data_IF_238503193780
#
_entry.id   IF_238503193780
#
_cell.length_a   1.000
_cell.length_b   1.000
_cell.length_c   1.000
_cell.angle_alpha   90.00
_cell.angle_beta   90.00
_cell.angle_gamma   90.00
#
_symmetry.space_group_name_H-M   'P 1'
#
loop_
_entity.id
_entity.type
_entity.pdbx_description
1 polymer ?
#
# COMPACT_ATOMS: atom_id res chain seq x y z
N UNK A 1 2.73 -4.83 -34.68
CA UNK A 1 2.30 -4.63 -34.10
C UNK A 1 0.73 -4.75 -34.02
N UNK A 2 -0.22 -5.98 -33.80
CA UNK A 2 -1.63 -6.20 -33.97
C UNK A 2 -2.36 -5.38 -33.00
N UNK A 3 -3.29 -4.97 -33.70
CA UNK A 3 -4.84 -3.93 -32.42
C UNK A 3 -4.62 -4.00 -31.29
N UNK A 4 -5.03 -5.51 -30.60
CA UNK A 4 -5.03 -5.97 -29.41
C UNK A 4 -3.34 -6.08 -28.35
N UNK A 5 -2.19 -5.95 -29.21
CA UNK A 5 -1.41 -5.87 -28.70
C UNK A 5 -0.97 -4.21 -28.24
N UNK A 6 -1.16 -3.44 -29.36
CA UNK A 6 -1.48 -2.11 -29.35
C UNK A 6 -1.97 -1.95 -28.66
N UNK A 7 -3.79 -2.48 -28.08
CA UNK A 7 -4.31 -1.71 -26.94
C UNK A 7 -3.93 -1.78 -25.51
N UNK A 8 -3.39 -3.20 -25.34
CA UNK A 8 -2.30 -3.78 -24.33
C UNK A 8 -1.34 -2.58 -24.09
N UNK A 9 -0.58 -2.31 -25.09
CA UNK A 9 0.70 -1.46 -24.67
C UNK A 9 0.28 -0.25 -24.47
N UNK A 10 -0.91 0.42 -25.16
CA UNK A 10 -1.22 1.57 -24.49
C UNK A 10 -1.71 2.00 -23.35
N UNK A 11 -2.69 0.68 -22.69
CA UNK A 11 -3.09 0.43 -21.42
C UNK A 11 -2.22 0.89 -20.74
N UNK A 12 -0.85 -0.32 -20.54
CA UNK A 12 0.08 -0.73 -19.48
C UNK A 12 0.91 0.79 -19.87
N UNK A 13 1.27 1.82 -20.82
CA UNK A 13 1.98 2.64 -20.45
C UNK A 13 0.94 4.08 -20.00
N UNK A 14 0.18 3.89 -20.65
CA UNK A 14 -0.74 5.13 -19.69
C UNK A 14 -1.10 4.60 -17.80
N UNK A 15 -0.72 3.24 -17.97
CA UNK A 15 -0.96 2.95 -15.85
C UNK A 15 0.85 3.67 -15.81
N UNK A 16 1.27 3.33 -16.42
CA UNK A 16 2.44 3.56 -15.97
C UNK A 16 3.13 5.31 -15.80
N UNK A 17 2.84 6.29 -16.66
CA UNK A 17 2.49 7.33 -16.65
C UNK A 17 1.59 7.82 -15.32
N UNK A 18 0.74 7.19 -15.08
CA UNK A 18 -0.37 7.51 -14.05
C UNK A 18 0.03 7.62 -12.71
N UNK A 19 0.74 6.21 -12.69
CA UNK A 19 1.91 6.33 -11.64
C UNK A 19 3.28 7.01 -11.35
N UNK A 20 3.53 7.76 -12.25
CA UNK A 20 4.03 8.57 -12.16
C UNK A 20 4.32 9.68 -11.21
N UNK A 21 4.35 9.62 -10.54
CA UNK A 21 4.22 10.59 -9.18
C UNK A 21 5.54 11.36 -8.18
N UNK A 22 5.25 12.62 -7.63
CA UNK A 22 6.02 13.01 -7.10
C UNK A 22 6.02 12.67 -5.50
N UNK A 23 7.63 12.66 -4.89
CA UNK A 23 7.15 11.29 -3.56
C UNK A 23 6.74 12.72 -2.59
N UNK A 24 5.52 11.98 -2.15
CA UNK A 24 4.50 13.40 -1.52
C UNK A 24 4.58 12.72 0.22
N UNK A 25 4.84 11.55 0.46
CA UNK A 25 4.27 10.72 1.27
C UNK A 25 4.91 10.95 2.57
N UNK A 26 4.35 11.22 3.47
CA UNK A 26 5.48 11.97 4.98
C UNK A 26 5.76 10.15 5.50
N UNK A 27 5.14 9.33 5.21
CA UNK A 27 6.12 8.11 5.71
C UNK A 27 7.18 7.55 5.13
N UNK A 28 7.30 8.50 3.81
CA UNK A 28 8.57 7.69 2.84
C UNK A 28 9.55 7.73 3.60
N UNK A 29 10.20 9.22 4.38
CA UNK A 29 10.91 9.60 4.83
C UNK A 29 11.72 8.89 5.84
N UNK A 30 11.32 8.21 6.96
CA UNK A 30 11.14 7.27 7.57
C UNK A 30 11.76 5.90 7.20
N UNK A 31 10.98 5.25 5.99
CA UNK A 31 11.33 4.34 5.25
C UNK A 31 13.15 4.46 4.78
N UNK A 32 13.24 5.47 4.46
CA UNK A 32 14.41 5.64 3.41
C UNK A 32 15.28 5.76 4.78
N UNK A 33 15.26 6.35 5.89
CA UNK A 33 16.36 6.54 7.35
C UNK A 33 16.05 5.25 7.62
N UNK A 34 15.13 4.28 8.00
CA UNK A 34 14.99 2.75 8.15
C UNK A 34 16.13 2.09 7.46
N UNK A 35 15.91 2.18 6.00
CA UNK A 35 17.31 0.96 5.12
C UNK A 35 18.17 1.92 5.67
N UNK A 36 18.16 3.14 5.75
CA UNK A 36 20.32 3.43 5.76
C UNK A 36 20.38 3.07 7.10
N UNK A 37 19.95 3.37 8.36
CA UNK A 37 20.28 2.60 9.71
C UNK A 37 20.30 1.45 9.17
N UNK A 38 19.86 0.62 9.21
CA UNK A 38 20.09 -0.74 9.12
C UNK A 38 21.40 -1.67 8.50
N UNK A 39 21.55 -0.77 7.03
CA UNK A 39 22.65 -0.93 6.26
C UNK A 39 24.06 -0.22 7.07
N UNK A 40 23.96 0.68 7.64
CA UNK A 40 24.75 1.53 8.60
C UNK A 40 25.95 0.20 9.93
N UNK A 41 24.92 0.39 10.27
CA UNK A 41 24.40 -0.64 11.70
C UNK A 41 24.58 -2.71 11.47
N UNK A 42 24.74 -2.47 10.64
CA UNK A 42 24.23 -4.68 9.91
C UNK A 42 23.34 -4.54 10.95
N UNK A 43 22.08 -4.07 11.45
CA UNK A 43 21.32 -4.86 12.37
C UNK A 43 20.11 -4.81 12.10
N UNK A 44 18.82 -5.51 12.42
CA UNK A 44 17.47 -5.04 12.17
C UNK A 44 16.80 -4.52 13.02
N UNK A 45 16.64 -3.45 13.48
CA UNK A 45 15.93 -2.96 14.99
C UNK A 45 14.72 -3.49 15.49
N UNK A 46 15.10 -4.08 16.67
CA UNK A 46 13.72 -4.60 17.71
C UNK A 46 13.41 -3.21 18.43
N UNK A 47 13.98 -2.12 18.24
CA UNK A 47 13.69 -1.05 19.64
C UNK A 47 13.59 -0.01 19.15
N UNK A 48 12.69 1.01 18.64
CA UNK A 48 13.01 2.61 17.89
C UNK A 48 14.27 3.24 18.06
N UNK A 49 15.03 3.43 17.19
CA UNK A 49 15.88 4.22 17.34
C UNK A 49 15.68 5.67 17.10
N UNK A 50 14.57 6.03 16.48
CA UNK A 50 14.61 7.76 15.82
C UNK A 50 13.70 8.73 16.99
N UNK A 51 12.51 8.22 17.58
CA UNK A 51 12.42 8.90 18.77
C UNK A 51 12.75 8.58 19.96
N UNK A 52 12.93 10.03 20.75
CA UNK A 52 13.25 9.79 22.28
C UNK A 52 12.26 9.26 23.41
N UNK A 53 11.12 9.77 22.91
CA UNK A 53 10.16 9.11 23.40
C UNK A 53 9.49 7.59 23.16
N UNK A 54 10.58 6.86 22.22
CA UNK A 54 9.72 5.75 22.21
C UNK A 54 10.97 4.80 21.90
N UNK A 55 11.95 5.20 22.87
CA UNK A 55 13.47 4.27 22.84
C UNK A 55 14.00 3.32 23.14
N UNK A 56 12.83 2.53 23.93
CA UNK A 56 12.27 1.49 24.74
C UNK A 56 10.84 0.63 24.14
N UNK A 57 10.55 1.37 23.41
CA UNK A 57 9.08 0.45 22.78
C UNK A 57 9.67 -0.55 21.56
N UNK A 58 8.66 -1.57 21.63
CA UNK A 58 8.78 -2.67 20.66
C UNK A 58 8.55 -2.23 19.17
N UNK A 59 9.99 -2.57 18.26
CA UNK A 59 9.13 -2.09 16.98
C UNK A 59 9.35 -3.25 15.62
N UNK A 60 8.20 -3.39 15.04
CA UNK A 60 8.40 -4.93 14.56
C UNK A 60 8.63 -4.25 13.44
N UNK A 61 10.10 -4.31 12.67
CA UNK A 61 10.40 -4.22 11.44
C UNK A 61 9.34 -4.96 10.60
N UNK A 62 8.41 -4.50 10.29
CA UNK A 62 8.12 -5.89 9.22
C UNK A 62 8.08 -5.59 7.75
N UNK A 63 8.88 -4.37 7.71
CA UNK A 63 9.02 -4.02 6.18
C UNK A 63 10.47 -3.83 6.12
N UNK A 64 11.36 -4.75 7.04
CA UNK A 64 12.94 -3.90 6.87
C UNK A 64 13.78 -4.69 5.44
N UNK A 65 13.09 -5.27 4.85
CA UNK A 65 13.55 -6.07 3.24
C UNK A 65 13.31 -4.75 2.64
N UNK A 66 12.38 -4.28 2.61
CA UNK A 66 11.25 -3.32 1.21
C UNK A 66 12.40 -1.97 1.82
N UNK A 67 12.67 -1.50 2.86
CA UNK A 67 13.20 -0.49 3.49
C UNK A 67 14.84 -0.60 3.15
N UNK A 68 15.78 -1.54 3.09
CA UNK A 68 17.08 -1.53 2.42
C UNK A 68 16.81 -1.80 1.01
N UNK A 69 15.76 -2.25 0.31
CA UNK A 69 15.63 -2.08 -0.86
C UNK A 69 15.55 -0.99 -1.41
N UNK A 70 14.45 0.10 -0.51
CA UNK A 70 14.51 1.11 -0.45
C UNK A 70 15.87 2.48 -0.90
N UNK A 71 16.11 2.23 -0.06
CA UNK A 71 17.67 3.25 -0.06
C UNK A 71 18.79 2.62 -0.77
N UNK A 72 18.98 1.37 -0.96
CA UNK A 72 19.27 0.57 -1.87
C UNK A 72 19.60 1.32 -3.32
N UNK A 73 18.08 1.46 -3.48
CA UNK A 73 17.73 1.95 -5.25
C UNK A 73 17.60 3.34 -4.88
N UNK A 74 17.79 4.07 -4.01
CA UNK A 74 17.59 5.82 -3.99
C UNK A 74 19.81 5.99 -4.00
N UNK A 75 19.83 5.17 -3.12
CA UNK A 75 21.60 5.57 -3.42
C UNK A 75 22.37 5.27 -4.83
N UNK A 76 21.43 4.48 -5.39
CA UNK A 76 22.02 4.42 -7.24
C UNK A 76 21.38 5.30 -8.17
N UNK A 77 20.07 5.83 -7.98
CA UNK A 77 19.38 6.58 -8.71
C UNK A 77 18.72 7.88 -8.58
N UNK A 78 18.33 7.79 -6.83
CA UNK A 78 17.79 9.29 -6.65
C UNK A 78 16.35 8.86 -6.18
N UNK A 79 15.20 9.75 -6.36
CA UNK A 79 14.27 9.69 -6.90
C UNK A 79 13.60 9.22 -7.62
N UNK A 80 14.57 9.43 -8.78
CA UNK A 80 14.10 9.18 -10.20
C UNK A 80 13.97 7.65 -10.40
N UNK A 81 15.14 7.19 -9.78
CA UNK A 81 15.28 5.52 -10.00
C UNK A 81 13.91 4.91 -9.20
N UNK A 82 13.49 5.63 -7.76
CA UNK A 82 12.52 4.78 -6.80
C UNK A 82 11.25 5.03 -7.34
N UNK A 83 11.08 6.74 -8.28
CA UNK A 83 9.14 6.57 -8.61
C UNK A 83 9.71 5.36 -10.19
N UNK A 84 10.28 5.39 -10.47
CA UNK A 84 10.32 4.60 -11.89
C UNK A 84 9.84 3.36 -11.71
N UNK A 85 10.88 2.95 -10.34
CA UNK A 85 10.72 1.48 -9.90
C UNK A 85 9.10 0.68 -9.58
N UNK A 86 9.04 1.99 -8.47
CA UNK A 86 7.67 1.92 -8.22
C UNK A 86 6.77 2.00 -9.22
N UNK A 87 6.58 2.97 -9.59
CA UNK A 87 5.86 2.62 -11.12
C UNK A 87 5.68 1.76 -11.70
N UNK A 88 6.61 0.83 -12.06
CA UNK A 88 7.10 -0.68 -12.66
C UNK A 88 5.93 -1.44 -11.31
N UNK A 89 6.45 -1.60 -10.38
CA UNK A 89 5.73 -2.22 -9.27
C UNK A 89 4.34 -1.79 -9.48
N UNK A 90 4.26 -1.45 -9.30
CA UNK A 90 2.36 -0.97 -9.54
C UNK A 90 1.82 -1.08 -10.97
N UNK A 91 2.30 -0.74 -12.27
CA UNK A 91 1.74 -1.20 -13.34
C UNK A 91 1.92 -2.77 -13.65
N UNK A 92 2.88 -3.53 -12.98
CA UNK A 92 3.45 -4.56 -13.04
C UNK A 92 1.87 -5.82 -12.51
N UNK A 93 1.54 -5.55 -10.82
CA UNK A 93 1.19 -5.31 -10.02
C UNK A 93 -0.53 -5.62 -11.00
N UNK A 94 -0.90 -4.47 -11.54
CA UNK A 94 -2.39 -4.65 -12.39
C UNK A 94 -1.78 -6.10 -14.17
N UNK A 95 -0.66 -5.79 -14.27
CA UNK A 95 -0.23 -7.20 -14.99
C UNK A 95 -1.41 -8.37 -15.81
N UNK A 96 -1.54 -8.82 -14.41
CA UNK A 96 -2.83 -9.94 -15.03
C UNK A 96 -4.56 -9.91 -14.93
N UNK A 97 -4.47 -8.29 -15.18
CA UNK A 97 -5.53 -7.49 -15.40
C UNK A 97 -5.25 -7.28 -16.50
N UNK A 98 -6.83 -7.53 -17.24
CA UNK A 98 -7.21 -7.46 -19.03
C UNK A 98 -8.55 -6.65 -19.08
N UNK A 99 -8.52 -5.71 -20.26
CA UNK A 99 -9.55 -5.31 -20.64
C UNK A 99 -9.62 -4.23 -20.30
N UNK A 100 -11.01 -3.51 -20.18
CA UNK A 100 -11.03 -1.98 -20.26
C UNK A 100 -11.40 -1.62 -18.73
N UNK A 101 -11.71 -2.49 -18.38
CA UNK A 101 -12.23 -2.86 -16.61
C UNK A 101 -10.90 -2.41 -15.79
N UNK A 102 -9.66 -2.47 -16.52
CA UNK A 102 -8.22 -2.52 -15.86
C UNK A 102 -8.47 -0.61 -15.14
N UNK A 103 -8.71 -0.17 -16.39
CA UNK A 103 -8.51 1.81 -16.45
C UNK A 103 -9.59 2.11 -15.18
N UNK A 104 -10.90 1.58 -15.08
CA UNK A 104 -11.80 1.47 -13.58
C UNK A 104 -11.18 1.86 -12.52
N UNK A 105 -10.55 -0.06 -12.68
CA UNK A 105 -9.66 -0.59 -11.08
C UNK A 105 -8.40 0.52 -11.06
N UNK A 106 -7.83 0.87 -12.10
CA UNK A 106 -6.34 1.61 -11.38
C UNK A 106 -6.66 3.30 -10.79
N UNK A 107 -7.95 4.04 -11.57
CA UNK A 107 -8.77 5.28 -11.05
C UNK A 107 -9.11 4.88 -9.79
N UNK A 108 -9.74 3.51 -9.46
CA UNK A 108 -10.36 3.48 -8.20
C UNK A 108 -9.05 3.41 -6.93
N UNK A 109 -7.98 2.91 -7.17
CA UNK A 109 -6.80 2.86 -6.84
C UNK A 109 -5.70 4.07 -6.48
N UNK A 110 -6.04 4.86 -7.52
CA UNK A 110 -5.11 5.93 -7.88
C UNK A 110 -4.90 6.80 -6.64
N UNK A 111 -5.66 6.98 -5.80
CA UNK A 111 -5.30 8.28 -4.28
C UNK A 111 -4.18 7.08 -3.42
N UNK A 112 -4.35 5.45 -3.98
CA UNK A 112 -3.29 4.86 -2.48
C UNK A 112 -1.72 4.68 -3.39
N UNK A 113 -1.74 5.19 -4.59
CA UNK A 113 -0.51 5.20 -5.22
C UNK A 113 0.63 6.05 -4.66
N UNK A 114 1.99 5.37 -4.65
CA UNK A 114 2.99 6.32 -3.84
C UNK A 114 4.50 5.27 -4.24
N UNK A 115 5.27 5.47 -3.53
CA UNK A 115 6.53 5.05 -2.78
C UNK A 115 6.62 4.09 -2.05
N UNK A 116 5.88 3.49 -1.75
CA UNK A 116 5.50 2.72 -0.26
C UNK A 116 5.69 1.40 -0.29
N UNK A 117 5.90 0.71 0.70
CA UNK A 117 6.24 -1.18 0.60
C UNK A 117 4.75 -1.85 0.51
N UNK A 118 3.76 -1.12 0.74
CA UNK A 118 2.39 -1.55 0.75
C UNK A 118 2.36 -1.93 -1.16
N UNK A 119 2.89 -1.08 -2.04
CA UNK A 119 2.81 -1.37 -3.76
C UNK A 119 3.31 -2.89 -3.50
N UNK A 120 4.28 -3.43 -3.01
CA UNK A 120 5.07 -4.83 -3.07
C UNK A 120 3.36 -5.79 -2.86
N UNK A 121 3.23 -5.26 -1.39
CA UNK A 121 1.54 -5.88 -1.00
C UNK A 121 0.40 -6.27 -2.77
N UNK A 122 0.60 -5.26 -3.04
CA UNK A 122 -0.35 -5.60 -4.37
C UNK A 122 0.21 -6.46 -5.64
N UNK A 123 1.89 -5.86 -5.48
CA UNK A 123 2.59 -7.47 -7.03
C UNK A 123 2.53 -8.68 -6.34
N UNK A 124 2.40 -8.75 -5.10
CA UNK A 124 2.98 -10.11 -4.68
C UNK A 124 1.14 -10.88 -4.90
N UNK A 125 0.02 -10.08 -4.03
CA UNK A 125 -1.20 -10.17 -4.12
C UNK A 125 -1.54 -10.60 -5.61
N UNK A 126 -1.10 -10.19 -6.32
CA UNK A 126 -1.99 -10.44 -8.07
C UNK A 126 -0.94 -11.57 -8.44
N UNK A 127 0.13 -11.55 -7.92
CA UNK A 127 0.37 -13.00 -8.46
C UNK A 127 0.22 -14.22 -8.08
N UNK A 128 -0.49 -13.93 -6.64
CA UNK A 128 -1.22 -15.13 -5.65
C UNK A 128 -2.35 -15.73 -6.12
N UNK A 129 -3.47 -14.37 -6.67
CA UNK A 129 -4.56 -14.91 -7.53
C UNK A 129 -4.14 -15.00 -8.90
N UNK A 130 -3.51 -14.54 -9.58
CA UNK A 130 -3.24 -15.23 -10.92
C UNK A 130 -2.71 -16.67 -10.98
N UNK A 131 -1.79 -17.07 -9.87
CA UNK A 131 -1.59 -18.68 -9.67
C UNK A 131 -2.44 -19.66 -9.63
N UNK A 132 -3.16 -18.56 -8.51
CA UNK A 132 -4.68 -19.67 -8.07
C UNK A 132 -5.60 -20.11 -9.06
N UNK A 133 -5.95 -18.65 -10.00
CA UNK A 133 -6.23 -19.10 -11.01
C UNK A 133 -6.23 -19.80 -12.10
N UNK A 134 -4.90 -19.89 -12.43
CA UNK A 134 -4.12 -20.46 -13.69
C UNK A 134 -4.20 -22.35 -12.87
N UNK A 135 -4.01 -22.22 -11.72
CA UNK A 135 -4.30 -23.64 -10.59
C UNK A 135 -5.52 -24.07 -11.15
N UNK A 136 -6.70 -23.57 -10.80
CA UNK A 136 -8.02 -24.13 -11.41
C UNK A 136 -8.05 -23.93 -12.35
N UNK A 137 -7.70 -23.33 -13.46
CA UNK A 137 -8.52 -23.88 -14.69
C UNK A 137 -7.63 -24.77 -15.43
N UNK A 138 -6.12 -24.64 -14.70
CA UNK A 138 -5.54 -25.62 -15.66
C UNK A 138 -5.53 -26.93 -14.57
N UNK A 139 -5.74 -27.05 -13.74
CA UNK A 139 -5.86 -28.19 -12.56
C UNK A 139 -4.26 -29.11 -11.95
N UNK A 140 -3.44 -28.28 -12.64
CA UNK A 140 -2.09 -28.35 -12.83
C UNK A 140 -1.48 -28.26 -11.83
N UNK A 141 -0.89 -28.60 -10.27
CA UNK A 141 -0.37 -28.52 -9.02
C UNK A 141 0.59 -27.66 -9.01
N UNK A 142 1.32 -27.32 -10.04
CA UNK A 142 3.37 -26.80 -10.76
C UNK A 142 2.32 -25.23 -10.36
N UNK A 143 1.56 -24.85 -10.65
CA UNK A 143 1.63 -23.40 -10.06
C UNK A 143 0.97 -23.11 -9.12
N UNK A 144 1.26 -24.15 -7.87
CA UNK A 144 0.89 -23.71 -6.40
C UNK A 144 2.22 -23.83 -5.77
N UNK A 145 3.43 -24.40 -6.55
CA UNK A 145 4.86 -24.44 -6.22
C UNK A 145 5.00 -23.05 -5.58
N UNK A 146 5.18 -22.39 -6.65
CA UNK A 146 6.19 -20.73 -5.71
C UNK A 146 5.42 -20.16 -5.03
N UNK A 147 4.08 -20.28 -4.68
CA UNK A 147 3.30 -19.28 -3.43
C UNK A 147 4.05 -19.57 -2.12
N UNK A 148 4.57 -20.73 -1.65
CA UNK A 148 5.42 -20.89 -0.42
C UNK A 148 6.31 -19.72 -0.07
N UNK A 149 7.16 -20.00 -1.75
CA UNK A 149 8.68 -18.57 -1.99
C UNK A 149 8.10 -17.70 -1.81
N UNK A 150 6.95 -17.26 -2.72
CA UNK A 150 6.53 -16.02 -3.15
C UNK A 150 6.00 -15.55 -1.16
N UNK A 151 5.25 -16.24 -0.39
CA UNK A 151 5.03 -15.87 0.75
C UNK A 151 6.62 -15.44 1.71
N UNK A 152 7.36 -16.29 1.68
CA UNK A 152 8.78 -16.30 2.57
C UNK A 152 9.37 -14.89 1.87
N UNK A 153 9.15 -14.42 1.06
CA UNK A 153 9.55 -12.77 0.66
C UNK A 153 9.01 -12.33 0.70
N UNK A 154 7.25 -12.22 0.67
CA UNK A 154 6.44 -11.12 0.82
C UNK A 154 6.43 -10.76 2.51
N UNK A 155 6.58 -11.58 3.22
CA UNK A 155 6.57 -11.46 4.91
C UNK A 155 7.64 -10.82 5.30
N UNK A 156 9.20 -10.58 4.56
CA UNK A 156 10.02 -9.86 4.97
C UNK A 156 9.65 -8.76 4.14
N UNK A 157 8.89 -8.13 3.17
CA UNK A 157 9.14 -7.00 2.59
C UNK A 157 7.37 -6.41 3.38
N UNK A 158 6.24 -6.71 3.42
CA UNK A 158 5.42 -5.90 4.14
C UNK A 158 4.29 -6.52 5.27
N UNK A 159 3.54 -6.64 5.89
CA UNK A 159 2.58 -7.23 6.68
C UNK A 159 1.23 -7.38 6.14
N UNK A 160 1.52 -7.21 4.93
CA UNK A 160 0.40 -7.32 3.90
C UNK A 160 -0.13 -8.85 3.42
N UNK A 161 1.36 -9.60 3.61
CA UNK A 161 1.77 -10.91 3.07
C UNK A 161 0.61 -11.93 4.02
N UNK A 162 -0.45 -11.35 5.18
CA UNK A 162 -1.58 -12.07 5.50
C UNK A 162 -2.82 -12.19 4.52
N UNK A 163 -3.12 -10.93 4.09
CA UNK A 163 -3.84 -11.34 2.83
C UNK A 163 -3.49 -12.83 1.45
N UNK A 164 -2.27 -12.97 1.26
CA UNK A 164 -1.91 -14.36 0.58
C UNK A 164 -2.39 -15.54 1.10
N UNK A 165 -2.47 -15.71 2.64
CA UNK A 165 -2.95 -16.50 3.52
C UNK A 165 -4.83 -16.59 3.22
N UNK A 166 -5.27 -15.71 3.93
CA UNK A 166 -6.79 -15.29 3.08
C UNK A 166 -7.10 -15.75 2.04
N UNK A 167 -6.66 -15.58 0.66
CA UNK A 167 -6.34 -15.59 -0.62
C UNK A 167 -6.02 -17.10 -0.70
N UNK A 168 -5.35 -17.90 0.14
CA UNK A 168 -5.13 -19.23 -0.40
C UNK A 168 -6.09 -20.02 0.26
N UNK A 169 -6.78 -19.75 1.18
CA UNK A 169 -7.68 -19.93 2.43
C UNK A 169 -9.29 -20.23 1.81
N UNK A 170 -9.45 -19.12 0.94
CA UNK A 170 -10.67 -19.13 0.36
C UNK A 170 -10.98 -20.05 -0.85
N UNK A 171 -10.38 -20.02 -1.62
CA UNK A 171 -10.00 -21.14 -2.54
C UNK A 171 -9.86 -22.51 -2.17
N UNK A 172 -9.23 -23.05 -0.84
CA UNK A 172 -9.70 -24.07 -0.56
C UNK A 172 -10.94 -24.38 0.43
N UNK A 173 -11.01 -23.50 1.03
CA UNK A 173 -12.62 -23.25 1.73
C UNK A 173 -13.49 -23.48 0.16
N UNK A 174 -13.68 -22.69 -0.69
CA UNK A 174 -14.73 -23.01 -2.17
C UNK A 174 -14.51 -24.56 -2.42
N UNK A 175 -13.36 -24.73 -2.84
CA UNK A 175 -12.92 -26.14 -3.76
C UNK A 175 -12.95 -27.31 -2.48
N UNK A 176 -13.21 -27.20 -1.72
CA UNK A 176 -13.91 -27.91 0.03
C UNK A 176 -14.84 -28.10 -0.17
N UNK A 177 -15.78 -27.03 -0.09
CA UNK A 177 -17.56 -27.19 -0.17
C UNK A 177 -17.93 -27.37 -1.42
N UNK A 178 -17.31 -26.98 -2.13
CA UNK A 178 -17.65 -27.47 -3.84
C UNK A 178 -17.56 -29.19 -3.40
N UNK A 179 -16.30 -30.16 -3.01
CA UNK A 179 -16.29 -31.37 -2.94
C UNK A 179 -17.51 -31.72 -2.19
N UNK A 180 -17.79 -31.37 -0.81
CA UNK A 180 -18.92 -31.78 -0.17
C UNK A 180 -20.39 -32.13 -0.63
N UNK A 181 -20.69 -30.83 -1.22
CA UNK A 181 -21.62 -30.97 -2.14
C UNK A 181 -22.05 -31.99 -3.00
N UNK A 182 -20.73 -32.39 -3.51
CA UNK A 182 -20.80 -33.31 -4.70
C UNK A 182 -20.76 -34.58 -3.87
N UNK A 183 -20.23 -35.04 -2.94
CA UNK A 183 -20.16 -35.84 -2.70
C UNK A 183 -22.03 -36.95 -1.36
N UNK A 184 -22.24 -35.42 -1.20
CA UNK A 184 -23.65 -35.53 -0.30
C UNK A 184 -24.16 -35.78 -1.80
N UNK A 185 -24.66 -35.16 -2.94
CA UNK A 185 -25.05 -35.32 -4.21
C UNK A 185 -24.80 -36.88 -4.84
N UNK A 186 -23.97 -37.40 -5.02
CA UNK A 186 -23.18 -38.64 -5.10
C UNK A 186 -24.35 -40.06 -4.38
N UNK A 187 -24.46 -39.67 -2.94
CA UNK A 187 -24.88 -40.85 -1.87
C UNK A 187 -26.26 -40.48 -2.14
N UNK A 188 -26.93 -39.79 -2.57
CA UNK A 188 -28.73 -39.78 -2.63
C UNK A 188 -29.29 -40.43 -3.81
N UNK A 189 -28.53 -40.48 -4.80
CA UNK A 189 -28.44 -41.43 -5.95
C UNK A 189 -30.02 -40.99 -6.64
N UNK A 190 -30.60 -39.59 -7.12
CA UNK A 190 -31.38 -39.38 -8.01
C UNK A 190 -30.36 -39.19 -9.36
N UNK A 191 -30.66 -39.85 -10.31
CA UNK A 191 -29.77 -39.53 -11.53
C UNK A 191 -30.07 -38.38 -12.17
N UNK A 192 -28.98 -38.27 -12.81
CA UNK A 192 -28.84 -36.44 -13.76
C UNK A 192 -28.65 -35.73 -12.80
N UNK A 193 -26.91 -35.02 -12.67
CA UNK A 193 -26.77 -33.93 -13.36
C UNK A 193 -24.52 -33.38 -12.97
N UNK A 194 -24.59 -34.17 -14.25
CA UNK A 194 -23.64 -33.08 -14.85
C UNK A 194 -22.89 -31.94 -14.73
N UNK A 195 -22.27 -31.61 -12.88
CA UNK A 195 -21.55 -30.55 -12.63
C UNK A 195 -20.95 -31.54 -11.07
N UNK A 196 -19.35 -31.79 -12.20
CA UNK A 196 -18.02 -32.55 -11.41
C UNK A 196 -17.60 -31.34 -10.25
N UNK A 197 -16.92 -31.32 -9.36
CA UNK A 197 -16.58 -30.14 -8.36
C UNK A 197 -15.21 -29.65 -9.42
N UNK A 198 -15.45 -28.16 -9.39
CA UNK A 198 -13.86 -27.44 -10.40
C UNK A 198 -12.66 -28.42 -9.97
N UNK A 199 -12.25 -28.66 -8.86
CA UNK A 199 -11.31 -29.22 -8.64
C UNK A 199 -11.40 -30.49 -7.69
N UNK A 200 -10.47 -31.79 -7.81
CA UNK A 200 -10.51 -32.81 -7.28
C UNK A 200 -9.83 -33.05 -6.10
N UNK A 201 -10.02 -33.70 -4.89
CA UNK A 201 -9.80 -33.99 -4.06
C UNK A 201 -8.50 -33.79 -3.76
N UNK A 202 -7.63 -34.38 -4.97
CA UNK A 202 -6.45 -34.20 -4.62
C UNK A 202 -5.43 -32.90 -4.84
N UNK A 203 -6.30 -31.77 -5.61
CA UNK A 203 -5.93 -30.56 -5.83
C UNK A 203 -6.33 -30.01 -4.71
N UNK A 204 -7.88 -30.41 -4.06
CA UNK A 204 -7.89 -29.72 -2.75
C UNK A 204 -7.00 -30.05 -1.72
N UNK A 205 -6.59 -30.60 -1.57
CA UNK A 205 -5.43 -31.75 -0.25
C UNK A 205 -4.18 -31.06 -1.17
N UNK A 206 -3.98 -30.69 -2.12
CA UNK A 206 -2.65 -29.78 -2.34
C UNK A 206 -2.77 -28.20 -1.71
N UNK A 207 -3.65 -27.43 -2.76
CA UNK A 207 -4.13 -26.28 -1.53
C UNK A 207 -4.06 -26.47 -0.54
N UNK A 208 -4.70 -27.51 0.73
CA UNK A 208 -4.73 -27.17 2.22
C UNK A 208 -2.48 -27.31 2.76
N UNK A 209 -2.26 -28.08 2.20
CA UNK A 209 -0.80 -28.75 2.31
C UNK A 209 -0.29 -27.56 1.93
N UNK A 210 -0.32 -26.28 0.61
CA UNK A 210 0.62 -25.16 0.15
C UNK A 210 -0.04 -23.99 0.82
N UNK A 211 -1.39 -23.77 2.02
CA UNK A 211 -1.50 -23.11 3.13
C UNK A 211 -0.65 -23.48 3.90
N UNK A 212 -0.46 -24.55 4.67
CA UNK A 212 0.27 -24.53 6.09
C UNK A 212 1.45 -24.31 5.60
N UNK A 213 2.16 -24.51 3.91
CA UNK A 213 3.69 -24.23 3.89
C UNK A 213 3.99 -22.97 3.66
N UNK A 214 2.72 -22.06 3.35
CA UNK A 214 2.92 -20.70 3.07
C UNK A 214 2.70 -20.51 4.65
N UNK A 215 2.16 -20.74 5.33
CA UNK A 215 2.07 -19.93 7.17
C UNK A 215 2.90 -20.56 7.80
N UNK A 216 4.13 -21.82 7.33
CA UNK A 216 5.40 -21.71 8.07
C UNK A 216 5.62 -20.73 7.32
N UNK A 217 6.04 -20.61 6.19
CA UNK A 217 7.12 -19.26 5.40
C UNK A 217 7.18 -18.10 5.96
N UNK A 218 5.87 -18.01 7.16
CA UNK A 218 6.05 -16.46 7.50
C UNK A 218 6.98 -16.35 8.89
N UNK A 219 6.82 -17.65 9.27
CA UNK A 219 8.30 -17.66 10.66
C UNK A 219 9.42 -17.52 10.34
N UNK A 220 9.79 -17.62 8.69
CA UNK A 220 11.30 -16.82 8.45
C UNK A 220 10.98 -15.48 8.06
N UNK A 221 11.26 -15.09 9.49
CA UNK A 221 11.48 -13.54 9.24
C UNK A 221 12.20 -12.80 10.77
N UNK A 222 12.67 -11.88 10.58
CA UNK A 222 13.34 -11.12 12.02
C UNK A 222 12.76 -11.69 13.14
N UNK A 223 11.32 -10.72 13.04
CA UNK A 223 10.12 -11.30 14.16
C UNK A 223 9.69 -12.37 14.57
N UNK A 224 10.02 -13.57 13.57
CA UNK A 224 9.17 -14.82 13.98
C UNK A 224 7.94 -14.97 13.91
N UNK A 225 7.32 -15.57 14.74
CA UNK A 225 5.63 -15.66 15.03
C UNK A 225 5.21 -14.15 15.82
N UNK A 226 5.90 -13.02 15.73
CA UNK A 226 5.21 -11.94 15.97
C UNK A 226 4.28 -11.59 14.52
N UNK A 227 4.79 -11.60 13.89
CA UNK A 227 4.74 -11.75 12.36
C UNK A 227 2.61 -12.58 12.24
N UNK A 228 2.49 -13.46 13.33
CA UNK A 228 1.04 -13.57 12.77
C UNK A 228 0.32 -12.89 13.78
N UNK A 229 0.45 -12.61 14.75
CA UNK A 229 -0.20 -11.25 15.45
C UNK A 229 -0.58 -9.90 14.86
N UNK A 230 0.62 -9.43 14.71
CA UNK A 230 0.68 -7.90 14.15
C UNK A 230 -0.40 -7.29 12.89
N UNK A 231 -0.67 -8.20 11.90
CA UNK A 231 -1.76 -7.47 11.33
C UNK A 231 -3.07 -7.10 12.15
N UNK A 232 -3.53 -8.43 13.11
CA UNK A 232 -4.59 -7.73 14.03
C UNK A 232 -4.69 -6.52 14.42
N UNK A 233 -3.51 -6.39 14.97
CA UNK A 233 -2.93 -5.23 15.84
C UNK A 233 -3.10 -4.07 15.39
N UNK A 234 -2.80 -3.87 14.30
CA UNK A 234 -2.73 -2.93 13.32
C UNK A 234 -4.33 -2.70 12.92
N UNK A 235 -4.90 -3.88 12.82
CA UNK A 235 -6.43 -3.69 12.30
C UNK A 235 -7.12 -3.31 14.18
N UNK A 236 -7.10 -3.14 14.84
CA UNK A 236 -7.37 -3.11 16.19
C UNK A 236 -7.17 -1.61 16.61
N UNK A 237 -6.01 -1.07 16.91
CA UNK A 237 -5.92 0.22 16.96
C UNK A 237 -6.67 1.46 16.74
N UNK A 238 -7.17 1.89 18.00
CA UNK A 238 -8.16 2.99 17.92
C UNK A 238 -7.84 4.37 16.80
N UNK A 239 -6.52 4.26 17.47
CA UNK A 239 -5.58 6.21 17.26
C UNK A 239 -5.48 5.57 15.60
N UNK A 240 -5.15 4.55 14.89
CA UNK A 240 -4.97 4.59 13.61
C UNK A 240 -5.89 4.76 12.92
N UNK A 241 -7.09 4.57 13.53
CA UNK A 241 -8.38 4.44 12.80
C UNK A 241 -8.98 5.76 12.82
N UNK A 242 -8.85 6.78 13.70
CA UNK A 242 -9.24 7.53 14.00
C UNK A 242 -8.40 9.19 13.39
N UNK A 243 -6.87 8.69 13.09
CA UNK A 243 -6.00 10.16 13.38
C UNK A 243 -5.46 9.64 11.61
N UNK A 244 -5.49 8.49 11.44
CA UNK A 244 -4.83 8.23 9.74
C UNK A 244 -5.81 8.14 8.50
N UNK A 245 -5.73 9.33 7.77
CA UNK A 245 -6.36 9.56 6.77
C UNK A 245 -7.24 8.06 5.63
N UNK A 246 -5.87 7.29 5.59
CA UNK A 246 -6.10 5.75 4.22
C UNK A 246 -7.20 4.93 5.70
N UNK A 247 -7.13 5.09 7.07
CA UNK A 247 -7.89 4.47 7.53
C UNK A 247 -9.39 4.18 7.57
N UNK A 248 -9.92 5.78 7.16
CA UNK A 248 -11.13 5.99 6.79
C UNK A 248 -12.11 5.41 5.63
N UNK A 249 -13.37 5.53 5.85
CA UNK A 249 -13.93 4.97 5.30
C UNK A 249 -13.83 6.14 3.73
N UNK A 250 -13.87 5.62 2.06
CA UNK A 250 -13.40 6.40 0.82
C UNK A 250 -15.00 7.51 1.03
N UNK A 251 -14.81 8.91 1.36
CA UNK A 251 -16.18 9.97 1.28
C UNK A 251 -16.13 9.97 -0.42
N UNK A 252 -17.46 8.98 -0.72
CA UNK A 252 -18.01 9.66 -2.25
C UNK A 252 -18.37 10.54 -2.63
N UNK A 253 -18.54 11.78 -1.76
CA UNK A 253 -18.77 12.99 -2.20
C UNK A 253 -17.31 13.92 -2.80
N UNK A 254 -16.19 12.77 -2.85
CA UNK A 254 -14.73 13.34 -3.08
C UNK A 254 -14.55 12.56 -4.09
N UNK A 255 -14.38 13.43 -5.61
CA UNK A 255 -14.23 13.00 -6.98
C UNK A 255 -13.20 11.84 -6.80
N UNK A 256 -11.98 12.32 -6.11
CA UNK A 256 -11.13 10.71 -6.37
C UNK A 256 -11.63 9.44 -6.04
N UNK A 257 -12.76 9.51 -5.14
CA UNK A 257 -13.33 7.95 -4.75
C UNK A 257 -14.46 7.79 -5.42
N UNK A 258 -14.80 8.49 -6.72
CA UNK A 258 -15.83 8.18 -7.43
C UNK A 258 -15.75 6.98 -8.33
N UNK A 259 -14.64 6.95 -9.14
CA UNK A 259 -14.29 5.16 -10.04
C UNK A 259 -14.58 4.01 -8.42
N UNK A 260 -14.13 4.02 -7.41
CA UNK A 260 -14.64 3.05 -6.75
C UNK A 260 -15.98 3.01 -6.67
N UNK A 261 -16.84 4.10 -6.62
CA UNK A 261 -18.26 3.35 -6.32
C UNK A 261 -18.76 3.37 -7.87
N UNK A 262 -18.33 3.45 -8.52
CA UNK A 262 -18.83 3.03 -10.44
C UNK A 262 -18.35 1.78 -10.64
N UNK A 263 -17.18 1.59 -9.81
CA UNK A 263 -16.82 -0.31 -9.82
C UNK A 263 -17.74 -1.06 -8.67
N UNK A 264 -17.89 -0.91 -7.63
CA UNK A 264 -19.36 -1.60 -6.82
C UNK A 264 -20.61 -1.81 -7.68
N UNK A 265 -20.78 -0.30 -8.15
CA UNK A 265 -21.95 -0.46 -9.25
C UNK A 265 -22.09 -1.49 -10.09
N UNK A 266 -21.12 -0.73 -10.89
CA UNK A 266 -20.82 -2.12 -12.54
C UNK A 266 -20.31 -3.29 -11.89
N UNK A 267 -20.16 -4.00 -10.67
CA UNK A 267 -20.02 -5.19 -10.49
C UNK A 267 -21.65 -6.00 -9.96
N UNK A 268 -22.46 -4.94 -9.45
CA UNK A 268 -23.48 -5.36 -9.51
C UNK A 268 -24.53 -5.32 -10.11
N UNK A 269 -24.51 -4.55 -11.12
CA UNK A 269 -25.07 -4.35 -12.15
C UNK A 269 -24.80 -5.45 -13.45
N UNK A 270 -24.04 -5.75 -13.45
CA UNK A 270 -22.86 -6.93 -14.53
C UNK A 270 -23.40 -8.19 -14.14
N UNK A 271 -23.10 -8.54 -12.69
CA UNK A 271 -23.52 -9.44 -12.30
C UNK A 271 -24.97 -9.99 -12.32
N UNK A 272 -26.19 -9.07 -12.24
CA UNK A 272 -27.56 -9.05 -12.45
C UNK A 272 -28.02 -9.34 -14.12
N UNK A 273 -27.15 -8.54 -14.74
CA UNK A 273 -27.51 -8.46 -16.01
C UNK A 273 -26.76 -9.75 -16.96
N UNK A 274 -25.93 -9.73 -16.70
CA UNK A 274 -24.60 -11.00 -18.02
C UNK A 274 -24.63 -12.40 -17.58
N UNK A 275 -25.20 -12.83 -15.94
CA UNK A 275 -25.05 -13.58 -15.42
C UNK A 275 -23.85 -14.93 -15.81
N UNK A 276 -23.46 -14.45 -15.82
CA UNK A 276 -21.85 -15.69 -15.88
C UNK A 276 -21.61 -15.35 -14.65
N UNK A 277 -20.93 -17.12 -14.51
CA UNK A 277 -20.49 -17.68 -13.29
C UNK A 277 -19.45 -17.58 -12.72
N UNK A 278 -19.35 -16.89 -11.47
CA UNK A 278 -18.47 -16.36 -10.63
C UNK A 278 -18.01 -17.55 -9.67
N UNK A 279 -16.56 -17.74 -9.73
CA UNK A 279 -15.91 -18.96 -8.77
C UNK A 279 -16.42 -18.47 -7.48
N UNK A 280 -17.14 -19.77 -6.62
CA UNK A 280 -17.10 -19.53 -5.17
C UNK A 280 -15.93 -18.26 -4.26
N UNK A 281 -14.77 -19.00 -4.71
CA UNK A 281 -13.25 -18.15 -4.20
C UNK A 281 -13.57 -16.28 -4.37
N UNK A 282 -13.94 -15.98 -5.41
CA UNK A 282 -14.02 -15.18 -5.49
C UNK A 282 -15.13 -13.92 -5.11
N UNK A 283 -16.25 -14.76 -5.37
CA UNK A 283 -17.72 -14.24 -4.36
C UNK A 283 -16.99 -13.78 -3.04
N UNK A 284 -16.75 -14.94 -2.15
CA UNK A 284 -16.33 -15.19 -1.01
C UNK A 284 -15.06 -13.77 -0.84
N UNK A 285 -14.21 -13.63 -1.58
CA UNK A 285 -13.13 -12.58 -1.26
C UNK A 285 -13.47 -11.38 -2.20
N UNK A 286 -14.40 -10.99 -3.18
CA UNK A 286 -15.23 -9.62 -2.82
C UNK A 286 -15.88 -9.05 -1.82
N UNK A 287 -16.79 -10.25 -1.41
CA UNK A 287 -17.64 -10.43 -0.41
C UNK A 287 -16.81 -9.69 0.94
N UNK A 288 -15.55 -9.92 1.54
CA UNK A 288 -14.49 -10.06 2.41
C UNK A 288 -14.11 -8.94 2.18
N UNK A 289 -13.29 -8.59 1.27
CA UNK A 289 -12.18 -7.15 0.61
C UNK A 289 -13.24 -6.25 0.15
N UNK A 290 -14.45 -6.51 0.05
CA UNK A 290 -15.08 -5.53 -0.35
C UNK A 290 -15.61 -4.77 1.34
N UNK A 291 -15.98 -5.28 2.24
CA UNK A 291 -16.23 -4.78 3.21
C UNK A 291 -15.29 -3.85 3.99
N UNK A 292 -14.28 -4.71 3.61
CA UNK A 292 -12.67 -4.33 4.21
C UNK A 292 -12.24 -2.61 3.24
N UNK A 293 -12.69 -2.27 2.16
CA UNK A 293 -12.82 -1.66 1.20
C UNK A 293 -13.60 -0.33 1.67
N UNK A 294 -14.78 -0.70 2.00
CA UNK A 294 -15.88 0.29 2.07
C UNK A 294 -15.20 0.88 3.45
N UNK A 295 -14.69 -0.11 4.44
CA UNK A 295 -14.23 0.17 5.97
C UNK A 295 -12.92 1.08 6.03
N UNK A 296 -12.38 0.80 4.90
CA UNK A 296 -11.03 1.79 4.62
C UNK A 296 -10.94 1.83 3.28
N UNK A 297 -10.34 2.84 2.87
CA UNK A 297 -9.64 3.16 1.48
C UNK A 297 -8.19 2.76 1.28
N UNK A 298 -7.17 2.35 2.30
CA UNK A 298 -6.31 1.70 1.72
C UNK A 298 -6.51 0.10 1.20
N UNK A 299 -8.07 -0.57 1.20
CA UNK A 299 -8.29 -1.45 1.20
C UNK A 299 -8.61 -1.99 -0.32
N UNK A 300 -9.13 -0.34 -0.79
CA UNK A 300 -9.73 -0.38 -2.10
C UNK A 300 -8.68 -1.23 -3.45
N UNK A 301 -7.53 -1.23 -3.29
CA UNK A 301 -6.31 -1.94 -3.91
C UNK A 301 -6.71 -3.20 -4.19
N UNK A 302 -6.75 -3.94 -2.83
CA UNK A 302 -6.91 -5.62 -2.52
C UNK A 302 -8.19 -5.56 -3.33
N UNK A 303 -9.39 -5.02 -2.96
CA UNK A 303 -10.85 -5.43 -3.82
C UNK A 303 -10.57 -5.26 -4.84
N UNK A 304 -9.89 -4.44 -6.05
CA UNK A 304 -10.04 -4.00 -7.35
C UNK A 304 -9.00 -5.32 -7.65
N UNK A 305 -7.93 -5.93 -7.31
CA UNK A 305 -7.49 -7.01 -7.98
C UNK A 305 -8.27 -8.39 -8.37
N UNK A 306 -9.42 -8.64 -7.07
CA UNK A 306 -10.32 -9.43 -7.14
C UNK A 306 -11.81 -8.87 -7.77
N UNK A 307 -11.77 -7.92 -8.31
CA UNK A 307 -13.74 -7.27 -9.18
C UNK A 307 -12.71 -7.32 -9.93
N UNK A 308 -11.67 -6.45 -10.75
CA UNK A 308 -11.67 -6.27 -12.42
C UNK A 308 -11.36 -7.54 -13.00
N UNK A 309 -10.98 -8.67 -12.74
CA UNK A 309 -11.21 -10.20 -13.36
C UNK A 309 -12.66 -10.40 -13.49
N UNK A 310 -13.43 -10.33 -12.41
CA UNK A 310 -14.44 -10.76 -12.40
C UNK A 310 -15.58 -9.66 -13.74
N UNK A 311 -15.85 -8.77 -13.13
CA UNK A 311 -16.07 -7.57 -13.90
C UNK A 311 -15.96 -7.86 -15.74
N UNK A 312 -14.63 -7.93 -15.71
CA UNK A 312 -14.08 -8.13 -17.25
C UNK A 312 -14.92 -9.42 -17.49
N UNK A 313 -14.66 -10.37 -16.90
CA UNK A 313 -15.53 -11.85 -17.29
C UNK A 313 -16.89 -11.31 -17.56
N UNK A 314 -17.92 -10.88 -17.05
CA UNK A 314 -19.27 -10.53 -17.02
C UNK A 314 -19.68 -9.57 -18.23
N UNK A 315 -18.62 -8.50 -18.20
CA UNK A 315 -19.02 -7.70 -19.26
C UNK A 315 -18.33 -8.51 -20.92
N UNK A 316 -17.27 -9.51 -20.81
CA UNK A 316 -17.16 -10.07 -22.01
C UNK A 316 -18.49 -10.84 -22.50
N UNK A 317 -18.69 -11.55 -21.08
CA UNK A 317 -20.27 -12.36 -21.56
C UNK A 317 -21.31 -12.04 -22.07
N UNK A 318 -21.89 -10.36 -21.70
CA UNK A 318 -22.84 -9.38 -21.88
C UNK A 318 -22.51 -9.16 -23.08
N UNK A 319 -21.47 -8.47 -23.42
CA UNK A 319 -21.17 -7.93 -24.87
C UNK A 319 -21.19 -8.96 -25.81
N UNK A 320 -21.13 -10.17 -25.99
CA UNK A 320 -20.60 -11.08 -26.21
C UNK A 320 -19.45 -11.28 -27.27
N UNK A 321 -18.37 -10.31 -26.49
CA UNK A 321 -17.13 -9.70 -26.88
C UNK A 321 -16.56 -11.42 -27.51
N UNK A 322 -15.90 -11.33 -28.99
CA UNK A 322 -15.18 -12.33 -29.43
C UNK A 322 -13.49 -11.46 -29.80
N UNK A 323 -12.65 -12.19 -29.57
CA UNK A 323 -11.79 -11.17 -30.02
C UNK A 323 -11.26 -11.66 -31.01
N UNK A 324 -11.21 -10.62 -32.09
CA UNK A 324 -10.97 -10.44 -33.18
C UNK A 324 -9.21 -10.90 -33.49
N UNK A 325 -8.98 -12.28 -34.48
CA UNK A 325 -7.90 -12.43 -34.60
C UNK A 325 -7.11 -12.21 -35.94
N UNK A 326 -8.10 -10.98 -36.44
CA UNK A 326 -7.36 -10.47 -38.18
C UNK A 326 -6.34 -9.91 -38.33
N UNK A 327 -5.42 -9.92 -39.06
CA UNK A 327 -3.86 -9.87 -39.16
C UNK A 327 -3.90 -8.29 -39.29
N UNK A 328 -3.39 -7.09 -38.41
CA UNK A 328 -3.27 -6.14 -38.85
C UNK A 328 -2.63 -5.46 -39.91
N UNK A 329 -2.91 -4.64 -40.81
CA UNK A 329 -2.34 -4.27 -41.92
C UNK A 329 -0.98 -3.46 -41.90
N UNK A 330 0.11 -3.83 -42.38
CA UNK A 330 1.21 -3.13 -42.54
C UNK A 330 1.38 -1.49 -41.93
N UNK A 331 0.59 -0.77 -42.96
CA UNK A 331 0.47 0.73 -42.56
C UNK A 331 -0.11 1.01 -41.07
N UNK A 332 -0.88 0.27 -40.80
CA UNK A 332 -1.66 -0.02 -38.97
C UNK A 332 -0.22 -0.34 -38.39
N UNK A 333 0.29 -1.16 -38.50
CA UNK A 333 1.49 -1.64 -38.13
C UNK A 333 2.48 -0.20 -37.64
N UNK A 334 3.03 0.67 -38.41
CA UNK A 334 3.79 1.69 -38.82
C UNK A 334 3.12 3.23 -37.68
N UNK A 335 1.35 3.05 -37.81
CA UNK A 335 0.85 4.21 -36.85
C UNK A 335 1.13 3.42 -35.56
N UNK A 336 0.88 1.88 -35.34
CA UNK A 336 0.93 1.73 -33.96
C UNK A 336 2.49 1.55 -33.04
N UNK A 337 2.98 1.37 -34.05
CA UNK A 337 4.34 1.96 -33.61
C UNK A 337 4.60 3.29 -33.67
N UNK A 338 4.50 4.07 -34.07
CA UNK A 338 4.47 5.46 -33.88
C UNK A 338 3.90 6.10 -32.52
N UNK A 339 2.51 5.62 -32.20
CA UNK A 339 1.77 5.87 -31.19
C UNK A 339 2.41 5.08 -29.94
N UNK A 340 3.35 4.23 -29.50
CA UNK A 340 4.02 3.59 -28.72
C UNK A 340 5.36 4.39 -28.61
N UNK A 341 5.75 5.04 -29.34
CA UNK A 341 6.97 5.68 -29.84
C UNK A 341 6.54 6.83 -28.87
N UNK A 342 5.51 7.78 -29.16
CA UNK A 342 4.75 9.08 -28.47
C UNK A 342 4.33 8.88 -27.31
N UNK A 343 3.72 7.78 -27.15
CA UNK A 343 3.61 7.27 -25.63
C UNK A 343 4.76 7.09 -24.71
N UNK A 344 5.61 6.59 -25.30
CA UNK A 344 7.14 6.09 -24.56
C UNK A 344 7.67 7.65 -24.45
N UNK A 345 7.49 8.75 -25.30
CA UNK A 345 7.75 9.75 -25.35
C UNK A 345 7.23 10.67 -24.03
N UNK A 346 6.20 10.77 -23.87
CA UNK A 346 4.95 11.13 -23.05
C UNK A 346 5.57 10.28 -21.36
N UNK A 347 5.98 9.31 -21.84
CA UNK A 347 6.65 8.75 -20.20
C UNK A 347 7.79 9.35 -19.62
N UNK A 348 8.66 9.33 -20.89
CA UNK A 348 9.45 10.13 -20.57
C UNK A 348 9.46 11.85 -20.44
N UNK A 349 8.81 12.00 -20.89
CA UNK A 349 8.31 13.43 -20.83
C UNK A 349 7.86 13.73 -19.20
N UNK A 350 7.03 13.12 -18.64
CA UNK A 350 6.27 13.14 -17.27
C UNK A 350 7.51 12.86 -16.45
N UNK A 351 8.45 11.78 -16.20
CA UNK A 351 9.55 11.32 -15.60
C UNK A 351 10.03 12.73 -15.60
N UNK A 352 10.58 13.19 -16.23
CA UNK A 352 11.30 14.32 -16.57
C UNK A 352 11.13 15.64 -15.76
N UNK A 353 9.41 15.42 -15.85
CA UNK A 353 8.92 16.85 -15.06
C UNK A 353 8.74 16.04 -13.43
N UNK A 354 8.40 15.14 -13.15
CA UNK A 354 8.31 14.91 -11.70
C UNK A 354 9.18 15.12 -10.69
N UNK A 355 10.74 14.50 -12.01
CA UNK A 355 11.72 14.40 -11.12
C UNK A 355 12.21 16.17 -11.27
N UNK A 356 11.83 17.18 -12.03
CA UNK A 356 12.19 18.18 -11.76
C UNK A 356 11.81 19.15 -10.84
N UNK A 357 10.00 18.57 -10.57
CA UNK A 357 9.14 18.88 -9.41
C UNK A 357 9.73 18.49 -8.23
N UNK A 358 10.42 17.72 -7.97
CA UNK A 358 10.45 16.94 -6.36
C UNK A 358 10.92 17.86 -5.43
N UNK A 359 11.95 18.67 -6.07
CA UNK A 359 12.63 19.52 -5.07
C UNK A 359 11.30 20.71 -4.51
N UNK A 360 10.24 20.99 -5.49
CA UNK A 360 9.52 22.06 -4.99
C UNK A 360 8.56 21.38 -4.31
N UNK A 361 7.83 20.07 -4.69
CA UNK A 361 7.04 19.05 -3.59
C UNK A 361 7.70 19.28 -2.26
N UNK A 362 8.51 19.03 -2.46
CA UNK A 362 9.67 18.66 -0.59
C UNK A 362 9.29 20.05 0.10
N UNK A 363 10.02 20.85 -0.92
CA UNK A 363 9.76 22.69 0.23
C UNK A 363 7.90 23.02 0.63
N UNK A 364 7.21 22.25 -0.56
CA UNK A 364 5.69 22.95 -0.58
C UNK A 364 5.15 21.82 0.02
N UNK A 365 5.81 20.72 1.11
CA UNK A 365 4.80 19.80 2.42
C UNK A 365 5.65 19.22 3.57
N UNK A 366 6.83 19.47 3.22
CA UNK A 366 7.62 19.73 4.62
C UNK A 366 8.55 21.11 5.28
N UNK A 367 9.01 20.66 6.28
CA UNK A 367 9.07 22.24 7.29
C UNK A 367 10.93 22.34 6.10
N UNK A 368 11.14 22.37 5.32
CA UNK A 368 12.44 22.28 4.85
C UNK A 368 13.00 23.43 5.11
N UNK A 369 12.61 24.85 5.01
CA UNK A 369 13.33 25.62 5.62
C UNK A 369 13.64 26.13 7.12
N UNK A 370 13.18 25.90 8.07
CA UNK A 370 13.11 25.78 9.37
C UNK A 370 14.69 24.40 9.65
N UNK A 371 13.85 23.30 9.24
CA UNK A 371 15.28 22.55 9.10
C UNK A 371 16.53 22.80 8.88
N UNK A 372 16.93 23.49 7.40
CA UNK A 372 17.66 24.11 7.17
C UNK A 372 18.37 24.91 8.67
N UNK A 373 17.26 25.77 8.99
CA UNK A 373 17.28 26.68 10.70
C UNK A 373 18.18 25.87 11.28
N UNK A 374 17.46 25.07 11.78
CA UNK A 374 18.28 23.86 12.70
C UNK A 374 19.31 23.60 12.59
N UNK A 375 19.38 23.02 11.58
CA UNK A 375 20.97 22.85 10.98
C UNK A 375 22.03 23.67 11.03
N UNK A 376 21.57 25.10 11.04
CA UNK A 376 22.23 25.76 11.04
C UNK A 376 22.87 26.17 12.50
N UNK A 377 21.79 26.46 13.09
CA UNK A 377 22.17 27.17 14.35
C UNK A 377 22.00 26.21 15.14
N UNK A 378 21.98 25.64 15.31
CA UNK A 378 21.80 23.80 16.15
C UNK A 378 21.80 23.94 17.60
N UNK A 379 20.48 24.18 17.60
CA UNK A 379 19.41 24.37 19.13
C UNK A 379 19.77 23.40 20.18
N UNK A 380 19.10 23.84 21.13
CA UNK A 380 18.93 22.60 22.46
C UNK A 380 18.24 21.27 21.70
N UNK A 381 18.83 19.83 22.04
CA UNK A 381 17.95 18.76 21.53
C UNK A 381 16.73 18.64 21.75
N UNK A 382 15.82 17.79 22.03
CA UNK A 382 14.68 17.52 22.74
C UNK A 382 13.83 18.19 21.50
N UNK A 383 13.62 17.92 20.42
CA UNK A 383 12.49 18.25 19.57
C UNK A 383 10.73 17.35 19.50
N UNK A 384 9.69 18.73 19.94
CA UNK A 384 8.63 18.43 20.02
C UNK A 384 8.36 18.55 18.01
N UNK A 385 7.68 17.47 17.63
CA UNK A 385 6.94 18.14 16.25
C UNK A 385 6.17 17.60 15.77
N UNK A 386 5.33 18.02 14.73
CA UNK A 386 3.90 17.78 14.02
C UNK A 386 4.00 16.12 13.37
N UNK A 387 3.31 15.66 13.85
CA UNK A 387 2.84 13.70 13.71
C UNK A 387 3.25 13.92 11.86
N UNK A 388 2.50 14.60 10.82
CA UNK A 388 3.36 14.51 9.42
C UNK A 388 5.00 14.64 9.18
N UNK A 389 5.43 14.98 9.51
CA UNK A 389 6.83 15.54 9.44
C UNK A 389 7.77 14.58 10.06
N UNK A 390 7.11 13.97 10.87
CA UNK A 390 8.73 13.39 11.62
C UNK A 390 9.22 12.33 11.35
N UNK A 391 8.75 11.58 9.66
CA UNK A 391 9.46 10.98 9.09
C UNK A 391 10.55 11.89 8.04
N UNK A 392 10.06 13.30 8.17
CA UNK A 392 10.71 14.26 7.15
C UNK A 392 12.60 14.29 8.14
N UNK A 393 11.63 14.87 9.25
CA UNK A 393 12.90 14.96 10.56
C UNK A 393 13.86 13.95 10.58
N UNK A 394 13.42 12.56 10.52
CA UNK A 394 13.72 11.51 10.74
C UNK A 394 15.38 11.93 9.98
N UNK A 395 15.03 11.67 8.45
CA UNK A 395 15.22 11.75 7.58
C UNK A 395 16.59 12.78 7.12
N UNK A 396 16.10 14.00 7.92
CA UNK A 396 17.34 14.87 8.06
C UNK A 396 17.92 15.50 9.05
N UNK A 397 17.79 15.25 10.27
CA UNK A 397 18.40 15.63 11.13
C UNK A 397 18.83 14.51 12.50
N UNK A 398 18.23 13.08 12.23
CA UNK A 398 19.02 12.11 12.67
C UNK A 398 20.21 11.81 12.22
N UNK A 399 21.09 11.74 13.39
CA UNK A 399 21.50 11.31 14.66
C UNK A 399 21.07 12.49 15.61
N UNK A 400 21.91 13.50 15.27
CA UNK A 400 22.07 14.87 15.82
C UNK A 400 20.22 15.81 16.50
N UNK A 401 19.42 15.50 16.16
CA UNK A 401 17.90 15.24 16.76
C UNK A 401 17.20 14.29 16.47
N UNK A 402 16.50 13.53 17.75
CA UNK A 402 15.58 12.82 17.55
C UNK A 402 14.28 13.36 17.91
N UNK A 403 13.40 12.82 16.94
CA UNK A 403 11.77 13.54 16.96
C UNK A 403 10.86 13.26 18.54
N UNK A 404 10.27 13.62 18.60
CA UNK A 404 8.97 13.60 19.42
C UNK A 404 8.03 12.61 19.05
N UNK A 405 8.06 12.35 17.77
CA UNK A 405 6.31 11.32 17.28
C UNK A 405 6.99 11.58 15.45
N UNK A 406 6.50 10.32 15.18
CA UNK A 406 6.34 9.85 13.42
C UNK A 406 4.86 9.26 13.31
N UNK A 407 4.74 8.63 11.74
CA UNK A 407 4.06 8.13 11.33
C UNK A 407 4.00 6.80 11.95
N UNK A 408 5.08 6.30 12.62
CA UNK A 408 4.55 5.02 12.73
C UNK A 408 4.13 4.85 13.79
N UNK A 409 2.44 4.92 13.99
CA UNK A 409 1.68 4.79 15.53
C UNK A 409 1.63 3.45 16.01
N UNK A 410 2.08 2.09 14.86
CA UNK A 410 2.00 0.88 16.12
C UNK A 410 3.08 0.95 17.11
N UNK A 411 4.71 1.68 16.76
CA UNK A 411 5.11 1.77 18.04
C UNK A 411 4.71 2.82 18.99
N UNK A 412 4.00 4.06 18.44
CA UNK A 412 4.00 4.72 19.78
C UNK A 412 3.04 4.23 20.05
N UNK A 413 1.82 4.10 19.75
CA UNK A 413 0.54 3.20 20.41
C UNK A 413 -0.55 4.07 20.93
N UNK A 414 -1.75 3.97 21.25
CA UNK A 414 -3.06 4.79 21.44
C UNK A 414 -2.38 5.58 22.46
N UNK A 415 -2.33 5.67 23.97
CA UNK A 415 -2.15 6.48 24.73
C UNK A 415 -1.56 7.53 24.62
N UNK A 416 -0.18 7.03 24.00
CA UNK A 416 0.98 7.96 23.53
C UNK A 416 0.41 9.05 22.65
N UNK A 417 -0.06 8.44 21.54
CA UNK A 417 -1.05 9.19 20.44
C UNK A 417 -2.03 10.43 21.42
N UNK A 418 -2.83 10.07 22.06
CA UNK A 418 -3.70 10.88 22.69
C UNK A 418 -2.82 11.81 23.39
N UNK A 419 -1.78 11.42 24.38
CA UNK A 419 -1.18 12.57 24.84
C UNK A 419 -0.49 13.24 23.91
N UNK A 420 0.45 13.17 23.03
CA UNK A 420 0.54 14.39 21.76
C UNK A 420 -0.20 14.59 21.74
N UNK A 421 -1.65 14.34 21.17
CA UNK A 421 -2.71 14.88 20.58
C UNK A 421 -2.87 15.98 21.53
N UNK A 422 -3.65 16.13 22.79
CA UNK A 422 -3.70 16.80 24.37
C UNK A 422 -2.87 18.25 24.07
N UNK A 423 -1.27 17.56 23.93
CA UNK A 423 -0.28 19.09 23.57
C UNK A 423 -0.62 19.60 22.19
N UNK A 424 -0.92 18.75 21.30
CA UNK A 424 -1.03 19.88 20.00
C UNK A 424 -1.98 20.67 20.31
N UNK A 425 -2.95 19.80 20.96
CA UNK A 425 -4.41 20.93 20.71
C UNK A 425 -4.25 21.90 22.05
N UNK A 426 -3.55 22.16 22.80
CA UNK A 426 -3.27 22.93 23.79
C UNK A 426 -4.31 22.73 24.97
N UNK A 427 -4.39 21.46 24.94
CA UNK A 427 -5.28 21.01 26.17
C UNK A 427 -4.96 21.40 27.32
N UNK A 428 -5.71 21.19 28.20
CA UNK A 428 -5.55 21.78 29.94
C UNK A 428 -4.20 20.79 30.45
N UNK A 429 -2.92 21.05 30.89
CA UNK A 429 -1.77 20.85 31.35
C UNK A 429 -1.32 20.50 30.19
N UNK A 430 -1.13 20.88 28.90
CA UNK A 430 -0.18 20.41 28.08
C UNK A 430 1.17 20.85 28.63
N UNK A 431 1.70 22.37 29.17
CA UNK A 431 2.98 22.67 29.39
C UNK A 431 3.56 21.71 30.18
N UNK A 432 2.81 20.90 31.42
CA UNK A 432 3.52 19.73 32.35
C UNK A 432 4.28 18.84 31.04
N UNK A 433 2.97 18.42 29.94
CA UNK A 433 3.41 17.52 29.90
C UNK A 433 5.07 17.77 28.93
N UNK A 434 5.53 18.81 28.12
CA UNK A 434 6.38 19.28 27.59
C UNK A 434 7.40 19.06 28.65
N UNK A 435 7.04 19.45 29.82
CA UNK A 435 8.17 19.89 30.52
C UNK A 435 8.54 18.53 31.68
N UNK A 436 7.68 17.30 31.71
CA UNK A 436 8.11 15.66 31.93
C UNK A 436 8.96 14.84 30.91
N UNK A 437 8.67 15.52 29.37
CA UNK A 437 9.70 14.81 28.20
C UNK A 437 10.62 16.40 28.14
N UNK A 438 11.32 17.16 28.55
CA UNK A 438 12.21 18.19 29.00
C UNK A 438 11.93 18.69 27.41
N UNK A 439 10.82 18.79 26.83
CA UNK A 439 11.20 19.71 25.67
C UNK A 439 11.67 20.83 25.57
N UNK A 440 12.37 21.20 24.64
CA UNK A 440 13.43 22.34 24.78
C UNK A 440 13.11 23.69 23.61
N UNK A 441 12.31 22.79 22.16
CA UNK A 441 12.97 22.78 20.72
C UNK A 441 11.07 22.46 20.72
N UNK A 442 10.20 23.25 19.60
CA UNK A 442 9.05 22.90 19.08
C UNK A 442 9.09 22.91 17.92
N UNK A 443 8.73 22.38 17.07
CA UNK A 443 8.43 22.87 15.20
C UNK A 443 7.45 21.95 15.45
N UNK A 444 6.57 22.94 14.34
CA UNK A 444 4.95 23.11 14.14
C UNK A 444 3.93 23.71 12.99
N UNK A 445 2.86 23.29 12.76
CA UNK A 445 2.29 24.71 11.78
C UNK A 445 1.97 26.07 12.31
N UNK A 446 2.49 26.96 11.90
CA UNK A 446 1.54 28.16 12.09
C UNK A 446 0.60 28.17 12.84
N UNK A 447 -0.61 27.68 12.55
CA UNK A 447 -2.02 27.24 12.65
C UNK A 447 -2.56 26.50 13.74
N UNK A 448 -1.50 26.08 14.08
CA UNK A 448 -1.78 24.41 15.20
C UNK A 448 -2.21 25.36 16.41
N UNK A 449 -2.83 24.86 17.06
CA UNK A 449 -3.38 25.57 18.99
C UNK A 449 -2.16 25.71 19.76
N UNK A 450 -1.45 24.56 19.86
CA UNK A 450 -0.45 24.27 20.33
C UNK A 450 0.88 26.05 19.88
N UNK A 451 0.87 26.67 18.83
CA UNK A 451 1.34 27.16 18.26
C UNK A 451 1.23 28.93 18.77
N UNK A 452 -0.67 28.90 19.00
CA UNK A 452 -0.85 30.12 19.98
C UNK A 452 -0.76 30.00 21.13
N UNK A 453 -0.63 29.15 21.58
CA UNK A 453 -0.50 28.24 23.26
C UNK A 453 0.95 29.35 23.82
N UNK A 454 2.32 28.98 23.01
CA UNK A 454 3.62 29.15 22.84
C UNK A 454 3.85 30.53 22.75
N UNK A 455 2.95 31.28 21.94
CA UNK A 455 2.88 32.61 21.62
C UNK A 455 3.06 33.93 22.52
N UNK A 456 1.53 33.14 23.78
CA UNK A 456 1.39 33.65 24.63
C UNK A 456 2.29 33.19 26.18
N UNK A 457 3.04 32.10 25.99
CA UNK A 457 3.70 31.68 27.35
C UNK A 457 5.67 32.58 27.21
N UNK A 458 5.37 33.30 28.37
CA UNK A 458 6.79 34.12 28.48
C UNK A 458 8.25 33.11 28.37
N UNK A 459 7.85 32.18 28.59
CA UNK A 459 9.21 30.91 28.98
C UNK A 459 9.76 30.48 27.46
N UNK A 460 9.24 30.54 26.60
CA UNK A 460 9.10 30.28 24.62
C UNK A 460 9.03 31.21 23.89
N UNK A 461 10.47 31.41 23.32
CA UNK A 461 11.02 32.31 22.13
C UNK A 461 10.48 32.18 21.07
N UNK A 462 10.07 32.66 19.87
CA UNK A 462 9.91 32.21 18.70
C UNK A 462 11.13 32.40 17.85
N UNK A 463 11.92 31.58 17.61
CA UNK A 463 13.33 31.96 16.51
C UNK A 463 12.93 31.31 15.50
N UNK A 464 12.11 30.76 14.68
CA UNK A 464 12.15 30.67 12.95
C UNK A 464 10.56 30.79 12.78
N UNK A 465 10.25 31.48 11.67
CA UNK A 465 8.95 31.49 10.92
C UNK A 465 8.90 31.85 9.60
N UNK A 466 8.22 31.01 9.05
CA UNK A 466 7.55 30.86 7.80
C UNK A 466 6.13 30.41 7.15
N UNK A 467 5.96 30.20 5.88
CA UNK A 467 4.28 29.99 5.54
C UNK A 467 4.06 28.74 6.25
N UNK A 468 4.72 28.15 6.39
CA UNK A 468 4.57 26.19 6.91
C UNK A 468 4.76 25.90 8.11
N UNK A 469 6.26 26.64 8.95
CA UNK A 469 6.52 26.21 9.64
C UNK A 469 6.58 27.36 10.79
N UNK A 470 6.94 27.35 12.41
CA UNK A 470 6.96 27.76 13.29
C UNK A 470 7.91 26.96 14.73
N UNK A 471 9.32 27.54 14.72
CA UNK A 471 9.90 27.17 15.88
C UNK A 471 9.77 27.91 16.97
N UNK A 472 9.37 27.41 18.15
CA UNK A 472 10.00 28.10 19.44
C UNK A 472 11.11 27.22 20.13
N UNK A 473 11.55 28.02 21.02
CA UNK A 473 12.75 27.66 21.80
C UNK A 473 12.61 27.51 23.10
N UNK A 474 12.80 27.00 24.26
CA UNK A 474 12.67 27.60 25.75
C UNK A 474 14.24 27.93 26.49
N UNK A 475 13.83 28.86 26.98
CA UNK A 475 15.14 29.50 27.35
C UNK A 475 15.79 28.95 28.20
#
# INVERSE_FOLDING_TARGET
MSTARLFTAILFIALFVLTVREISDPDFWWHLRAGQYMLENATIPHTDPFAFTAQAKEWVTHEWLSEIFMYGVYRLGGFALLTLLFSGIITLAFAYLAGFALLLGALATAPTWGVRPQMLTLLFLSAFLFLLDRFVTTRENKFLIPLPLLMLVWVNLHSGYAMGLVVIGAYWFAAFGEGIVFLGRKRRAQNSLNAAPTLSPRNTRALFIILILSALAVLVNPNGARMFIYPFETLTSAAMQRYIQEWFSPDFHQTEWLPFALLLVSLIATTLIARARVPLAHILLLFALGLLALRSARNIPLFVLVAIPVLSAQLAAWLSLRASNKPTPRPMQIINAVIVGVLALAVLARAGSVLANQANVERAKFPAAAVAWIQQNRPAPNLYNSYGWGGYLIWKLYPQYQVYIDGRADVHGDAFIQDFLDIYRAAAGWENKLAEKNVRLVLIEPDAPLATALANDSEWTRVFFDSQSVVYQKE
#
